data_IF_826734051782
#
_entry.id   IF_826734051782
#
_cell.length_a   1.000
_cell.length_b   1.000
_cell.length_c   1.000
_cell.angle_alpha   90.00
_cell.angle_beta   90.00
_cell.angle_gamma   90.00
#
_symmetry.space_group_name_H-M   'P 1'
#
loop_
_entity.id
_entity.type
_entity.pdbx_description
1 polymer ?
#
# COMPACT_ATOMS: atom_id res chain seq x y z
N UNK A 1 -30.17 43.45 -3.57
CA UNK A 1 -30.18 43.11 -1.94
C UNK A 1 -29.64 43.82 -1.01
N UNK A 2 -30.06 43.88 -0.02
CA UNK A 2 -29.05 44.89 1.08
C UNK A 2 -28.22 44.22 2.03
N UNK A 3 -27.54 44.59 2.65
CA UNK A 3 -26.59 43.98 3.58
C UNK A 3 -27.44 43.22 4.69
N UNK A 4 -27.89 43.64 5.32
CA UNK A 4 -29.27 43.23 6.39
C UNK A 4 -29.74 41.75 6.33
N UNK A 5 -30.61 42.34 4.91
CA UNK A 5 -30.77 40.82 3.67
C UNK A 5 -29.74 39.80 4.13
N UNK A 6 -28.79 40.63 3.52
CA UNK A 6 -28.00 39.44 3.80
C UNK A 6 -27.19 38.47 4.62
N UNK A 7 -27.40 39.33 5.82
CA UNK A 7 -27.01 38.50 7.16
C UNK A 7 -27.62 37.92 7.83
N UNK A 8 -29.27 38.12 7.47
CA UNK A 8 -30.32 37.14 7.66
C UNK A 8 -30.09 35.89 7.04
N UNK A 9 -29.99 36.07 5.54
CA UNK A 9 -29.68 34.92 4.76
C UNK A 9 -28.65 34.01 5.25
N UNK A 10 -27.63 34.46 5.54
CA UNK A 10 -26.32 34.25 5.84
C UNK A 10 -26.71 33.47 7.26
N UNK A 11 -27.03 33.71 8.48
CA UNK A 11 -27.45 33.23 9.49
C UNK A 11 -28.25 32.05 9.65
N UNK A 12 -29.07 32.42 8.66
CA UNK A 12 -29.97 30.55 7.88
C UNK A 12 -29.67 30.04 7.81
N UNK A 13 -28.52 29.95 6.77
CA UNK A 13 -27.92 29.18 6.30
C UNK A 13 -26.70 28.56 7.24
N UNK A 14 -26.50 29.24 7.65
CA UNK A 14 -25.33 28.96 8.80
C UNK A 14 -26.01 28.06 10.00
N UNK A 15 -26.69 28.28 10.25
CA UNK A 15 -27.96 27.31 11.46
C UNK A 15 -27.83 26.10 10.73
N UNK A 16 -28.55 25.97 9.47
CA UNK A 16 -28.93 25.11 8.52
C UNK A 16 -27.60 23.69 8.61
N UNK A 17 -26.43 24.73 8.14
CA UNK A 17 -25.33 23.77 7.87
C UNK A 17 -24.93 23.35 9.45
N UNK A 18 -24.77 23.89 10.31
CA UNK A 18 -24.67 23.50 11.68
C UNK A 18 -25.52 22.05 12.28
N UNK A 19 -26.54 22.17 12.23
CA UNK A 19 -27.67 21.19 12.09
C UNK A 19 -27.40 20.31 11.32
N UNK A 20 -26.87 20.44 10.06
CA UNK A 20 -27.02 18.78 9.40
C UNK A 20 -25.48 18.03 9.91
N UNK A 21 -24.88 19.33 10.65
CA UNK A 21 -23.85 18.89 10.81
C UNK A 21 -23.43 18.14 12.28
N UNK A 22 -25.29 18.08 12.67
CA UNK A 22 -25.14 17.21 14.32
C UNK A 22 -23.92 18.72 15.41
N UNK A 23 -24.35 19.91 15.30
CA UNK A 23 -23.60 20.82 15.70
C UNK A 23 -22.27 20.84 16.20
N UNK A 24 -21.71 19.79 15.65
CA UNK A 24 -20.10 19.50 15.51
C UNK A 24 -19.34 20.55 15.01
N UNK A 25 -18.60 21.89 16.05
CA UNK A 25 -18.14 22.75 14.90
C UNK A 25 -16.91 22.87 16.46
N UNK A 26 -15.41 23.63 15.89
CA UNK A 26 -14.88 23.97 16.77
C UNK A 26 -13.92 25.56 16.08
N UNK A 27 -13.68 26.17 16.93
CA UNK A 27 -12.94 27.45 16.32
C UNK A 27 -11.72 27.34 16.48
N UNK A 28 -10.66 27.76 15.77
CA UNK A 28 -9.18 27.53 15.43
C UNK A 28 -9.00 29.11 15.21
N UNK A 29 -7.54 29.42 16.18
CA UNK A 29 -6.99 30.54 16.18
C UNK A 29 -5.57 30.11 15.03
N UNK A 30 -5.53 30.14 13.92
CA UNK A 30 -4.17 29.89 13.25
C UNK A 30 -3.12 30.72 13.59
N UNK A 31 -3.28 31.78 14.64
CA UNK A 31 -1.96 32.89 14.41
C UNK A 31 -1.74 32.59 15.51
N UNK A 32 -2.22 32.18 16.63
CA UNK A 32 -2.05 31.98 18.50
C UNK A 32 -0.34 31.31 18.23
N UNK A 33 0.32 32.10 19.45
CA UNK A 33 1.81 31.86 19.44
C UNK A 33 1.57 30.77 20.60
N UNK A 34 0.70 31.00 21.80
CA UNK A 34 0.53 30.23 22.64
C UNK A 34 0.23 29.06 22.78
N UNK A 35 1.10 28.08 22.65
CA UNK A 35 1.17 26.51 22.85
C UNK A 35 0.03 26.22 23.50
N UNK A 36 -0.17 26.52 24.96
CA UNK A 36 -1.36 25.97 25.42
C UNK A 36 -2.91 26.19 25.14
N UNK A 37 -2.84 27.25 24.24
CA UNK A 37 -4.30 27.45 23.37
C UNK A 37 -4.11 26.41 22.22
N UNK A 38 -3.01 26.70 21.46
CA UNK A 38 -2.93 25.48 20.57
C UNK A 38 -3.41 24.08 20.65
N UNK A 39 -2.88 23.39 21.81
CA UNK A 39 -2.94 22.09 22.50
C UNK A 39 -4.29 22.06 22.73
N UNK A 40 -5.17 22.89 23.50
CA UNK A 40 -6.80 23.28 23.50
C UNK A 40 -7.12 23.12 22.30
N UNK A 41 -7.42 23.66 21.70
CA UNK A 41 -7.43 23.49 20.25
C UNK A 41 -8.07 22.21 19.16
N UNK A 42 -6.40 21.83 19.52
CA UNK A 42 -6.38 20.10 19.00
C UNK A 42 -7.35 19.28 19.61
N UNK A 43 -7.21 19.16 21.19
CA UNK A 43 -8.00 18.28 21.74
C UNK A 43 -9.82 18.53 21.71
N UNK A 44 -10.19 20.02 21.47
CA UNK A 44 -11.37 20.24 21.44
C UNK A 44 -12.12 19.29 19.84
N UNK A 45 -10.66 19.44 18.97
CA UNK A 45 -11.05 18.60 17.27
C UNK A 45 -11.08 17.49 18.01
N UNK A 46 -10.18 16.42 18.45
CA UNK A 46 -10.25 15.33 18.48
C UNK A 46 -10.98 14.14 19.89
N UNK A 47 -11.65 15.76 20.39
CA UNK A 47 -13.05 14.68 21.15
C UNK A 47 -14.43 14.96 20.29
N UNK A 48 -14.57 16.05 19.35
CA UNK A 48 -14.99 15.53 18.32
C UNK A 48 -15.41 14.69 17.40
N UNK A 49 -13.98 14.59 17.32
CA UNK A 49 -13.51 13.09 15.81
C UNK A 49 -13.56 11.51 16.56
N UNK A 50 -13.33 11.61 17.98
CA UNK A 50 -13.62 10.15 18.88
C UNK A 50 -15.58 10.11 18.89
N UNK A 51 -16.08 11.14 19.06
CA UNK A 51 -17.38 10.79 19.27
C UNK A 51 -17.77 10.45 18.23
N UNK A 52 -17.51 11.20 16.75
CA UNK A 52 -18.28 10.54 15.43
C UNK A 52 -18.08 9.01 15.18
N UNK A 53 -16.41 8.78 15.57
CA UNK A 53 -15.73 6.90 15.11
C UNK A 53 -16.78 6.42 16.29
N UNK A 54 -16.78 7.13 17.43
CA UNK A 54 -17.99 6.04 18.51
C UNK A 54 -19.64 6.39 17.90
N UNK A 55 -20.01 6.87 17.21
CA UNK A 55 -21.20 6.76 16.84
C UNK A 55 -21.51 6.09 15.47
N UNK A 56 -20.33 5.77 14.72
CA UNK A 56 -19.84 4.97 13.30
C UNK A 56 -19.82 3.83 13.76
N UNK A 57 -19.61 3.13 14.89
CA UNK A 57 -19.24 2.17 15.63
C UNK A 57 -17.72 1.81 14.92
N UNK A 58 -16.99 2.59 14.83
CA UNK A 58 -15.56 2.84 14.32
C UNK A 58 -15.34 2.78 12.96
N UNK A 59 -16.07 2.43 12.39
CA UNK A 59 -16.42 2.59 11.00
C UNK A 59 -15.96 3.76 9.92
N UNK A 60 -14.44 3.94 9.05
CA UNK A 60 -15.02 5.13 8.34
C UNK A 60 -15.96 5.24 6.85
N UNK A 61 -16.03 7.01 6.88
CA UNK A 61 -16.93 6.76 6.06
C UNK A 61 -17.02 6.21 4.53
N UNK A 62 -17.76 5.40 3.99
CA UNK A 62 -17.45 4.65 2.93
C UNK A 62 -18.86 4.55 1.64
N UNK A 63 -18.45 4.64 0.17
CA UNK A 63 -19.17 5.24 -0.64
C UNK A 63 -19.15 4.30 -2.15
N UNK A 64 -19.52 3.84 -3.39
CA UNK A 64 -19.50 2.86 -4.35
C UNK A 64 -17.68 3.18 -4.67
N UNK A 65 -17.64 4.57 -4.56
CA UNK A 65 -16.19 4.62 -5.61
C UNK A 65 -15.09 4.19 -4.34
N UNK A 66 -15.09 4.13 -2.78
CA UNK A 66 -13.94 3.53 -1.96
C UNK A 66 -14.11 2.46 -2.00
N UNK A 67 -15.28 1.18 -2.10
CA UNK A 67 -15.73 0.50 -1.86
C UNK A 67 -14.69 -0.50 -3.10
N UNK A 68 -15.46 0.29 -4.44
CA UNK A 68 -14.49 -0.65 -5.77
C UNK A 68 -12.96 -0.49 -5.92
N UNK A 69 -12.82 1.27 -5.21
CA UNK A 69 -11.13 0.97 -5.42
C UNK A 69 -10.45 -0.04 -4.20
N UNK A 70 -11.19 -0.11 -3.08
CA UNK A 70 -10.59 -0.85 -2.09
C UNK A 70 -10.33 -2.91 -3.00
N UNK A 71 -11.93 -2.47 -3.55
CA UNK A 71 -11.93 -4.31 -3.97
C UNK A 71 -10.63 -4.19 -5.15
N UNK A 72 -10.41 -3.49 -5.95
CA UNK A 72 -9.02 -3.22 -7.11
C UNK A 72 -7.80 -3.65 -6.44
N UNK A 73 -7.69 -2.95 -5.67
CA UNK A 73 -6.24 -2.87 -4.80
C UNK A 73 -5.89 -4.18 -4.22
N UNK A 74 -7.39 -4.69 -3.90
CA UNK A 74 -7.24 -6.41 -3.58
C UNK A 74 -6.59 -7.61 -4.51
N UNK A 75 -7.46 -7.30 -5.59
CA UNK A 75 -6.78 -8.09 -6.53
C UNK A 75 -5.76 -7.60 -7.48
N UNK A 76 -5.42 -7.01 -7.12
CA UNK A 76 -4.01 -6.17 -7.84
C UNK A 76 -2.65 -6.61 -6.81
N UNK A 77 -2.87 -6.91 -5.47
CA UNK A 77 -2.68 -7.71 -4.40
C UNK A 77 -2.12 -9.11 -5.13
N UNK A 78 -3.08 -9.70 -4.75
CA UNK A 78 -3.43 -11.32 -5.15
C UNK A 78 -3.09 -11.64 -6.18
N UNK A 79 -3.18 -10.36 -7.56
CA UNK A 79 -2.11 -11.00 -8.59
C UNK A 79 -0.74 -10.83 -8.43
N UNK A 80 -0.21 -9.82 -8.05
CA UNK A 80 1.06 -9.93 -7.56
C UNK A 80 1.72 -10.71 -6.69
N UNK A 81 0.98 -11.91 -6.00
CA UNK A 81 1.47 -12.28 -4.76
C UNK A 81 1.49 -13.72 -5.62
N UNK A 82 0.24 -14.01 -7.10
CA UNK A 82 0.52 -15.33 -7.95
C UNK A 82 1.47 -14.97 -9.08
N UNK A 83 2.29 -13.66 -9.80
CA UNK A 83 2.80 -13.70 -10.17
C UNK A 83 4.60 -13.47 -9.87
N UNK A 84 4.69 -13.03 -8.47
CA UNK A 84 5.50 -13.67 -7.43
C UNK A 84 6.43 -15.07 -7.88
N UNK A 85 5.02 -15.55 -7.08
CA UNK A 85 5.16 -17.59 -6.98
C UNK A 85 5.36 -17.81 -7.68
N UNK A 86 5.09 -18.08 -9.32
CA UNK A 86 5.06 -18.42 -10.58
C UNK A 86 6.38 -17.89 -11.17
N UNK A 87 6.86 -16.59 -10.70
CA UNK A 87 8.13 -16.20 -10.97
C UNK A 87 9.70 -16.87 -9.93
N UNK A 88 9.20 -17.37 -8.81
CA UNK A 88 10.13 -17.77 -7.91
C UNK A 88 9.87 -19.34 -8.53
N UNK A 89 9.36 -20.47 -8.90
CA UNK A 89 9.04 -21.38 -9.37
C UNK A 89 10.01 -21.61 -10.37
N UNK A 90 9.76 -20.75 -11.52
CA UNK A 90 10.72 -20.92 -13.04
C UNK A 90 11.97 -20.52 -12.31
N UNK A 91 12.14 -19.20 -11.80
CA UNK A 91 13.75 -19.73 -11.10
C UNK A 91 14.32 -21.02 -10.69
N UNK A 92 13.50 -21.70 -10.01
CA UNK A 92 13.98 -22.53 -9.54
C UNK A 92 14.78 -23.88 -10.48
N UNK A 93 13.30 -24.34 -11.48
CA UNK A 93 13.45 -24.72 -12.57
C UNK A 93 14.87 -24.45 -13.60
N UNK A 94 14.82 -23.35 -13.70
CA UNK A 94 16.09 -22.81 -14.88
C UNK A 94 17.59 -23.16 -14.12
N UNK A 95 17.46 -22.71 -12.48
CA UNK A 95 18.60 -23.60 -11.62
C UNK A 95 19.30 -24.59 -11.49
N UNK A 96 17.92 -25.76 -11.69
CA UNK A 96 18.12 -26.79 -11.77
C UNK A 96 18.55 -27.61 -13.04
N UNK A 97 17.91 -26.71 -13.88
CA UNK A 97 18.45 -27.43 -15.42
C UNK A 97 19.96 -27.02 -15.94
N UNK A 98 19.98 -25.82 -14.95
CA UNK A 98 21.46 -24.80 -15.72
C UNK A 98 22.82 -26.30 -14.90
N UNK A 99 22.54 -26.89 -13.45
CA UNK A 99 23.14 -27.56 -12.75
C UNK A 99 23.06 -28.47 -13.61
N UNK A 100 22.69 -29.41 -14.19
CA UNK A 100 22.13 -30.67 -15.13
C UNK A 100 23.35 -30.33 -16.01
N UNK A 101 23.17 -29.87 -16.42
CA UNK A 101 24.18 -29.23 -17.88
C UNK A 101 25.20 -29.14 -17.59
N UNK A 102 25.71 -28.04 -16.86
CA UNK A 102 26.97 -28.12 -16.39
C UNK A 102 27.93 -29.66 -15.74
N UNK A 103 26.98 -29.92 -14.86
CA UNK A 103 27.51 -31.50 -14.50
C UNK A 103 27.91 -32.53 -15.91
N UNK A 104 26.54 -32.46 -16.80
CA UNK A 104 26.82 -33.20 -17.94
C UNK A 104 28.20 -32.83 -18.86
N UNK A 105 28.17 -31.58 -19.08
CA UNK A 105 29.70 -31.47 -19.64
C UNK A 105 30.98 -31.71 -18.87
N UNK A 106 31.14 -30.98 -17.82
CA UNK A 106 32.14 -31.49 -17.19
C UNK A 106 32.60 -32.90 -17.05
N UNK A 107 31.50 -34.19 -16.49
CA UNK A 107 31.31 -35.34 -17.29
C UNK A 107 31.70 -35.93 -18.91
N UNK A 108 31.57 -35.40 -19.74
CA UNK A 108 31.72 -34.92 -21.11
C UNK A 108 33.55 -35.01 -20.64
N UNK A 109 33.81 -33.82 -20.53
CA UNK A 109 35.26 -33.30 -20.62
C UNK A 109 36.35 -34.37 -19.97
N UNK A 110 35.68 -35.01 -19.01
CA UNK A 110 36.49 -36.04 -18.14
C UNK A 110 36.82 -37.30 -18.95
N UNK A 111 36.04 -37.94 -19.40
CA UNK A 111 35.78 -38.78 -20.43
C UNK A 111 36.88 -38.80 -21.13
N UNK A 112 36.80 -37.55 -22.20
CA UNK A 112 37.79 -36.90 -23.74
C UNK A 112 38.79 -36.97 -22.71
N UNK A 113 39.34 -36.49 -21.31
CA UNK A 113 40.57 -36.19 -20.69
C UNK A 113 40.93 -37.93 -20.96
N UNK A 114 40.41 -38.83 -20.42
CA UNK A 114 40.63 -39.83 -20.06
C UNK A 114 41.06 -40.62 -21.48
N UNK A 115 40.43 -40.61 -22.47
CA UNK A 115 40.84 -41.06 -23.32
C UNK A 115 42.09 -40.81 -24.24
N UNK A 116 42.02 -39.04 -24.21
CA UNK A 116 43.36 -38.89 -25.13
C UNK A 116 44.48 -39.39 -24.03
N UNK A 117 44.72 -39.34 -22.08
CA UNK A 117 45.53 -39.69 -21.54
C UNK A 117 46.11 -41.26 -21.98
N UNK A 118 44.99 -41.86 -22.47
CA UNK A 118 45.25 -43.31 -22.80
C UNK A 118 45.64 -43.46 -24.19
N UNK A 119 45.66 -42.20 -25.25
CA UNK A 119 46.15 -42.79 -26.24
C UNK A 119 47.49 -42.14 -26.08
N UNK A 120 48.11 -40.92 -25.70
CA UNK A 120 49.20 -40.70 -25.39
C UNK A 120 50.28 -41.26 -24.62
N UNK A 121 49.80 -42.19 -23.51
CA UNK A 121 50.60 -43.21 -23.27
C UNK A 121 51.09 -44.51 -23.97
N UNK A 122 49.85 -44.47 -25.03
CA UNK A 122 50.43 -46.09 -26.08
C UNK A 122 51.17 -45.58 -27.07
N UNK A 123 51.47 -43.98 -27.34
CA UNK A 123 52.35 -43.22 -28.01
C UNK A 123 53.94 -43.22 -27.54
N UNK A 124 54.10 -43.11 -25.97
CA UNK A 124 55.19 -42.65 -25.83
C UNK A 124 55.95 -43.82 -25.30
N UNK A 125 55.77 -44.85 -25.49
CA UNK A 125 56.65 -46.35 -25.40
C UNK A 125 57.08 -46.74 -26.34
#
# INVERSE_FOLDING_TARGET
>A
MTEKKMMRLWKIIWAEILGLCGNRHVLFDNMTKDESKRFEQVQQLLSLVNSVIAQNGGQPYTDGIFAEGKKEAMKLRDQQEEVASLKAYSKREISHLNEQMHLAHDLQLKRITEMVNFHLHFVCI
#
